data_IF_839677290208
#
_entry.id   IF_839677290208
#
_cell.length_a   1.000
_cell.length_b   1.000
_cell.length_c   1.000
_cell.angle_alpha   90.00
_cell.angle_beta   90.00
_cell.angle_gamma   90.00
#
_symmetry.space_group_name_H-M   'P 1'
#
loop_
_entity.id
_entity.type
_entity.pdbx_description
1 polymer ?
#
# COMPACT_ATOMS: atom_id res chain seq x y z
N UNK A 1 7.41 -34.45 -15.51
CA UNK A 1 5.94 -34.55 -14.95
C UNK A 1 5.71 -33.25 -14.05
N UNK A 2 6.98 -33.07 -13.14
CA UNK A 2 6.24 -32.52 -11.59
C UNK A 2 6.58 -30.44 -12.13
N UNK A 3 6.87 -30.54 -13.37
CA UNK A 3 7.39 -29.27 -13.72
C UNK A 3 6.08 -28.48 -13.91
N UNK A 4 5.13 -28.80 -14.82
CA UNK A 4 3.74 -28.49 -14.74
C UNK A 4 3.21 -28.19 -13.63
N UNK A 5 3.27 -29.17 -12.86
CA UNK A 5 2.41 -28.59 -11.13
C UNK A 5 3.20 -27.83 -10.65
N UNK A 6 4.13 -27.64 -10.31
CA UNK A 6 4.94 -26.73 -9.89
C UNK A 6 4.92 -25.01 -10.32
N UNK A 7 4.82 -25.11 -11.59
CA UNK A 7 4.29 -23.76 -12.46
C UNK A 7 2.94 -23.48 -12.06
N UNK A 8 1.71 -24.24 -12.42
CA UNK A 8 0.31 -24.05 -11.86
C UNK A 8 0.73 -23.71 -10.10
N UNK A 9 1.11 -24.48 -9.68
CA UNK A 9 0.76 -23.77 -7.84
C UNK A 9 1.99 -22.73 -8.07
N UNK A 10 3.03 -22.20 -8.33
CA UNK A 10 3.35 -20.90 -8.25
C UNK A 10 2.45 -19.65 -8.90
N UNK A 11 1.52 -20.06 -9.86
CA UNK A 11 0.66 -18.96 -10.82
C UNK A 11 -0.74 -19.20 -9.52
N UNK A 12 -1.10 -20.30 -8.72
CA UNK A 12 -1.69 -19.90 -7.73
C UNK A 12 -1.52 -19.32 -6.71
N UNK A 13 -0.50 -19.45 -6.22
CA UNK A 13 0.00 -18.27 -4.88
C UNK A 13 -0.10 -17.03 -5.52
N UNK A 14 0.62 -17.01 -6.44
CA UNK A 14 0.67 -15.23 -6.72
C UNK A 14 -0.50 -14.85 -6.90
N UNK A 15 -1.58 -15.59 -7.48
CA UNK A 15 -3.01 -15.07 -8.22
C UNK A 15 -3.45 -14.70 -6.87
N UNK A 16 -3.51 -15.53 -5.71
CA UNK A 16 -3.85 -15.61 -4.31
C UNK A 16 -3.72 -14.35 -4.01
N UNK A 17 -1.91 -14.21 -3.49
CA UNK A 17 -1.69 -13.05 -2.80
C UNK A 17 -1.92 -11.59 -4.14
N UNK A 18 -2.26 -11.76 -4.89
CA UNK A 18 -2.58 -10.50 -5.62
C UNK A 18 -4.41 -10.36 -5.37
N UNK A 19 -5.04 -11.49 -5.23
CA UNK A 19 -6.29 -11.36 -4.66
C UNK A 19 -6.41 -10.54 -3.20
N UNK A 20 -5.83 -10.61 -2.27
CA UNK A 20 -5.21 -10.39 -1.34
C UNK A 20 -5.14 -8.84 -1.13
N UNK A 21 -3.97 -8.31 -1.92
CA UNK A 21 -3.78 -6.85 -2.26
C UNK A 21 -5.08 -6.22 -2.97
N UNK A 22 -5.63 -6.79 -3.99
CA UNK A 22 -6.95 -5.86 -4.14
C UNK A 22 -8.23 -6.05 -3.46
N UNK A 23 -8.35 -6.95 -2.30
CA UNK A 23 -9.24 -7.23 -1.64
C UNK A 23 -8.64 -5.77 -0.30
N UNK A 24 -7.51 -6.47 -0.15
CA UNK A 24 -7.30 -4.95 0.99
C UNK A 24 -7.50 -3.57 0.25
N UNK A 25 -7.07 -3.24 -0.95
CA UNK A 25 -7.50 -1.93 -1.88
C UNK A 25 -9.17 -1.53 -2.22
N UNK A 26 -9.57 -2.55 -2.06
CA UNK A 26 -11.32 -2.49 -1.97
C UNK A 26 -11.66 -2.24 -0.74
N UNK A 27 -11.49 -2.61 -0.02
CA UNK A 27 -11.59 -2.33 1.47
C UNK A 27 -11.58 -1.18 1.65
N UNK A 28 -10.61 -0.71 1.55
CA UNK A 28 -10.18 1.16 1.93
C UNK A 28 -10.36 2.20 0.46
N UNK A 29 -11.47 1.76 0.08
CA UNK A 29 -11.45 2.57 -1.73
C UNK A 29 -12.59 4.15 -0.60
N UNK A 30 -12.95 4.02 0.82
CA UNK A 30 -13.64 5.32 1.24
C UNK A 30 -12.74 5.89 2.23
N UNK A 31 -11.54 4.67 2.52
CA UNK A 31 -10.53 5.72 3.27
C UNK A 31 -9.90 6.84 2.79
N UNK A 32 -9.87 7.71 3.43
CA UNK A 32 -9.38 9.14 3.22
C UNK A 32 -7.88 8.75 3.08
N UNK A 33 -7.47 9.52 1.99
CA UNK A 33 -5.82 9.59 1.71
C UNK A 33 -5.37 8.52 1.38
N UNK A 34 -6.08 7.15 1.35
CA UNK A 34 -5.20 6.06 1.27
C UNK A 34 -4.83 5.84 -0.56
N UNK A 35 -3.63 5.14 0.00
CA UNK A 35 -2.59 4.85 -1.20
C UNK A 35 -3.01 3.01 -1.99
N UNK A 36 -2.96 3.01 -3.08
CA UNK A 36 -3.31 1.31 -3.50
C UNK A 36 -1.91 1.07 -3.56
N UNK A 37 -2.11 -0.61 -2.98
CA UNK A 37 -0.74 -1.00 -3.19
C UNK A 37 -1.00 -2.37 -4.42
N UNK A 38 -0.05 -2.23 -5.18
CA UNK A 38 0.23 -3.18 -6.92
C UNK A 38 1.22 -4.37 -5.96
N UNK A 39 0.24 -5.64 -6.46
CA UNK A 39 1.15 -6.95 -6.52
C UNK A 39 2.14 -6.79 -7.40
N UNK A 40 3.43 -7.22 -7.12
CA UNK A 40 4.52 -7.56 -7.47
C UNK A 40 4.44 -8.60 -8.10
N UNK A 41 4.76 -9.03 -9.64
CA UNK A 41 4.85 -10.35 -10.13
C UNK A 41 6.07 -10.51 -11.03
N UNK A 42 7.26 -11.35 -10.55
CA UNK A 42 7.77 -11.71 -11.35
C UNK A 42 8.23 -12.63 -12.11
N UNK A 43 8.86 -13.25 -13.17
CA UNK A 43 9.11 -13.87 -13.63
C UNK A 43 10.38 -15.15 -12.95
N UNK A 44 10.35 -16.24 -13.07
CA UNK A 44 11.42 -16.84 -12.58
C UNK A 44 12.13 -17.42 -13.67
N UNK A 45 13.98 -17.62 -13.75
CA UNK A 45 14.52 -17.55 -14.52
C UNK A 45 14.46 -19.10 -15.13
N UNK A 46 14.59 -19.74 -16.39
CA UNK A 46 14.59 -21.23 -16.18
C UNK A 46 15.95 -22.09 -15.36
N UNK A 47 15.38 -23.07 -14.79
CA UNK A 47 16.18 -24.01 -13.98
C UNK A 47 17.76 -23.54 -14.51
N UNK A 48 17.62 -23.88 -15.61
CA UNK A 48 18.78 -23.89 -16.90
C UNK A 48 19.64 -22.83 -16.37
N UNK A 49 18.97 -21.24 -16.15
CA UNK A 49 19.89 -20.61 -15.41
C UNK A 49 20.14 -20.31 -14.08
N UNK A 50 19.70 -21.31 -13.25
CA UNK A 50 19.92 -21.06 -11.66
C UNK A 50 21.06 -22.00 -11.10
N UNK A 51 20.59 -22.89 -12.07
CA UNK A 51 22.11 -24.05 -11.73
C UNK A 51 22.51 -24.43 -12.87
N UNK A 52 23.50 -24.00 -13.32
CA UNK A 52 24.73 -24.55 -14.33
C UNK A 52 25.62 -25.73 -14.23
N UNK A 53 24.32 -27.08 -13.53
CA UNK A 53 24.94 -28.30 -13.74
C UNK A 53 24.99 -28.43 -15.36
N UNK A 54 26.18 -29.47 -15.45
CA UNK A 54 27.05 -29.67 -16.50
C UNK A 54 26.19 -31.26 -16.93
N UNK A 55 24.46 -30.96 -17.16
CA UNK A 55 23.86 -31.97 -18.00
C UNK A 55 24.19 -31.76 -19.62
N UNK A 56 24.76 -32.21 -19.96
CA UNK A 56 25.12 -32.03 -21.55
C UNK A 56 24.00 -31.88 -22.84
N UNK A 57 23.97 -30.93 -23.22
CA UNK A 57 22.96 -30.77 -24.48
C UNK A 57 21.38 -30.96 -23.83
N UNK A 58 21.17 -30.30 -22.67
CA UNK A 58 20.01 -30.67 -22.67
C UNK A 58 18.85 -29.75 -23.67
N UNK A 59 17.87 -30.60 -24.25
CA UNK A 59 17.00 -30.55 -25.25
C UNK A 59 16.68 -28.86 -25.22
N UNK A 60 16.74 -28.28 -26.66
CA UNK A 60 16.63 -26.65 -26.35
C UNK A 60 15.36 -26.24 -26.01
N UNK A 61 14.18 -27.16 -26.16
CA UNK A 61 13.06 -27.07 -25.67
C UNK A 61 13.12 -26.65 -24.51
N UNK A 62 13.72 -27.60 -23.24
CA UNK A 62 13.69 -27.54 -22.02
C UNK A 62 14.50 -26.22 -21.40
N UNK A 63 15.12 -25.36 -22.57
CA UNK A 63 15.54 -24.14 -22.22
C UNK A 63 14.85 -22.97 -22.17
N UNK A 64 13.94 -22.97 -22.67
CA UNK A 64 13.09 -22.28 -23.09
C UNK A 64 11.48 -22.59 -22.10
N UNK A 65 11.81 -23.22 -21.44
CA UNK A 65 10.55 -23.33 -20.47
C UNK A 65 10.82 -22.66 -19.30
N UNK A 66 10.19 -21.46 -19.32
CA UNK A 66 10.25 -20.72 -18.23
C UNK A 66 9.77 -20.84 -16.69
N UNK A 67 10.50 -20.80 -15.80
CA UNK A 67 10.59 -21.13 -14.37
C UNK A 67 9.63 -21.21 -13.57
N UNK A 68 8.18 -20.25 -13.98
CA UNK A 68 7.32 -20.05 -13.51
C UNK A 68 7.06 -18.64 -12.99
N UNK A 69 6.46 -17.95 -12.20
CA UNK A 69 6.20 -16.81 -11.06
C UNK A 69 6.41 -16.83 -9.65
N UNK A 70 6.72 -15.95 -9.13
CA UNK A 70 6.99 -15.76 -7.57
C UNK A 70 6.02 -14.12 -7.58
N UNK A 71 5.90 -14.01 -6.10
CA UNK A 71 5.52 -12.70 -5.21
C UNK A 71 6.54 -12.21 -5.56
N UNK A 72 6.83 -10.96 -6.13
CA UNK A 72 7.88 -9.53 -5.89
C UNK A 72 7.49 -8.85 -4.79
N UNK A 73 8.17 -7.66 -4.35
CA UNK A 73 7.52 -6.92 -3.25
C UNK A 73 6.80 -6.00 -3.93
N UNK A 74 5.49 -5.42 -3.04
CA UNK A 74 4.90 -5.06 -2.93
C UNK A 74 4.86 -3.48 -3.42
N UNK A 75 4.53 -2.81 -4.30
CA UNK A 75 4.77 -1.46 -4.74
C UNK A 75 3.64 -0.32 -4.26
N UNK A 76 3.95 0.73 -3.24
CA UNK A 76 2.07 1.63 -3.19
C UNK A 76 2.23 2.77 -4.32
N UNK A 77 1.47 3.01 -4.69
CA UNK A 77 1.12 4.07 -5.79
C UNK A 77 0.68 5.27 -4.92
N UNK A 78 1.93 6.14 -4.91
CA UNK A 78 1.65 7.50 -4.54
C UNK A 78 0.88 8.83 -5.25
N UNK A 79 0.56 8.21 -5.96
CA UNK A 79 0.04 9.66 -6.80
C UNK A 79 -1.24 10.42 -6.40
N UNK A 80 -1.18 11.33 -6.05
CA UNK A 80 -2.64 12.31 -5.63
C UNK A 80 -4.03 12.06 -6.23
N UNK A 81 -4.49 11.44 -5.30
CA UNK A 81 -6.02 11.19 -5.54
C UNK A 81 -6.91 12.41 -5.41
N UNK A 82 -7.71 12.63 -6.85
CA UNK A 82 -8.63 13.94 -6.58
C UNK A 82 -9.18 14.39 -5.29
N UNK A 83 -8.91 15.34 -4.53
CA UNK A 83 -9.48 16.57 -3.25
C UNK A 83 -10.99 16.54 -3.49
N UNK A 84 -11.92 16.22 -2.55
CA UNK A 84 -13.36 16.40 -2.23
C UNK A 84 -13.34 17.22 -1.19
N UNK A 85 -14.51 18.37 -1.13
CA UNK A 85 -14.84 19.43 -0.47
C UNK A 85 -15.88 18.83 1.00
N UNK A 86 -15.17 19.16 2.00
CA UNK A 86 -15.90 18.44 3.54
C UNK A 86 -16.87 19.72 3.79
N UNK A 87 -16.33 20.85 3.57
CA UNK A 87 -16.74 22.02 4.62
C UNK A 87 -15.75 22.06 5.82
N UNK A 88 -15.38 21.16 6.57
CA UNK A 88 -14.91 20.82 7.67
C UNK A 88 -14.09 22.01 7.89
N UNK A 89 -13.36 22.95 9.14
CA UNK A 89 -12.38 23.70 9.10
C UNK A 89 -11.40 23.13 9.31
N UNK A 90 -10.73 21.87 9.79
CA UNK A 90 -9.79 21.24 10.04
C UNK A 90 -9.27 20.27 8.93
N UNK A 91 -10.16 19.91 8.14
CA UNK A 91 -9.90 18.93 6.73
C UNK A 91 -9.03 19.98 5.84
N UNK A 92 -7.99 18.84 5.94
CA UNK A 92 -7.06 19.31 4.70
C UNK A 92 -6.59 18.45 3.44
N UNK A 93 -6.51 18.88 2.01
CA UNK A 93 -5.96 17.86 1.12
C UNK A 93 -4.87 18.54 0.60
N UNK A 94 -3.86 17.32 0.72
CA UNK A 94 -2.10 18.09 0.18
C UNK A 94 -2.61 17.46 -1.40
N UNK A 95 -1.93 18.56 -2.49
CA UNK A 95 -2.11 18.34 -3.92
C UNK A 95 -0.78 17.90 -4.49
N UNK A 96 0.38 17.98 -3.99
CA UNK A 96 1.57 17.54 -4.27
C UNK A 96 1.24 16.33 -4.11
N UNK A 97 2.53 14.98 -5.13
CA UNK A 97 2.58 13.19 -4.90
C UNK A 97 3.22 13.10 -3.77
N UNK A 98 4.37 13.90 -3.44
CA UNK A 98 5.68 13.93 -3.00
C UNK A 98 5.96 14.70 -1.06
N UNK A 99 4.46 14.76 -0.79
CA UNK A 99 4.31 15.96 0.50
C UNK A 99 3.10 14.72 1.23
N UNK A 100 3.72 14.50 2.35
CA UNK A 100 2.83 14.29 3.48
C UNK A 100 2.55 14.94 5.03
N UNK A 101 1.61 15.00 5.45
CA UNK A 101 1.23 14.86 6.71
C UNK A 101 2.24 14.14 7.93
N UNK A 102 2.92 14.86 9.04
CA UNK A 102 3.67 14.04 10.35
C UNK A 102 2.84 13.64 10.86
N UNK A 103 2.77 12.86 11.88
CA UNK A 103 1.67 12.27 12.44
C UNK A 103 2.96 11.23 13.80
N UNK A 104 2.61 11.73 15.42
CA UNK A 104 3.11 10.90 16.08
C UNK A 104 2.07 9.60 16.29
N UNK A 105 3.01 8.55 16.52
CA UNK A 105 1.96 7.06 16.40
C UNK A 105 2.73 6.66 17.77
N UNK A 106 1.70 6.20 18.60
CA UNK A 106 1.76 5.90 20.00
C UNK A 106 1.88 3.94 19.56
N UNK A 107 2.86 3.14 19.76
CA UNK A 107 2.47 1.98 20.15
C UNK A 107 2.03 1.66 21.07
N UNK A 108 0.92 0.72 21.43
CA UNK A 108 0.01 0.30 22.48
C UNK A 108 0.53 -0.39 23.75
N UNK A 109 2.02 -1.59 22.66
CA UNK A 109 1.84 -2.18 23.53
C UNK A 109 3.57 -2.10 24.39
N UNK A 110 4.40 -1.25 23.82
CA UNK A 110 5.10 -0.87 24.14
C UNK A 110 5.67 0.50 24.55
N UNK A 111 4.61 1.26 24.50
CA UNK A 111 4.43 2.95 24.86
C UNK A 111 5.40 3.59 24.01
N UNK A 112 6.53 2.99 22.66
CA UNK A 112 7.38 3.90 22.02
C UNK A 112 6.75 4.67 21.20
N UNK A 113 6.73 5.90 20.68
CA UNK A 113 6.47 7.10 19.90
C UNK A 113 7.48 7.05 18.76
N UNK A 114 6.71 6.95 17.46
CA UNK A 114 7.69 7.12 16.38
C UNK A 114 6.63 7.97 15.16
N UNK A 115 7.39 8.78 14.64
CA UNK A 115 6.86 9.81 13.96
C UNK A 115 6.89 8.96 12.53
N UNK A 116 5.56 8.95 11.74
CA UNK A 116 4.39 8.12 10.74
C UNK A 116 4.64 9.70 9.33
N UNK A 117 4.37 9.11 8.40
CA UNK A 117 3.45 10.12 7.48
C UNK A 117 2.34 9.77 7.24
N UNK A 118 1.30 10.61 6.82
CA UNK A 118 -0.12 9.99 6.05
C UNK A 118 0.01 10.86 5.44
N UNK A 119 -1.18 10.09 4.58
CA UNK A 119 -2.12 11.67 3.59
C UNK A 119 -3.36 11.65 4.02
N UNK A 120 -3.87 11.12 4.86
CA UNK A 120 -5.25 11.60 5.57
C UNK A 120 -5.09 13.16 6.34
N UNK A 121 -5.84 13.71 6.21
CA UNK A 121 -6.27 15.29 6.16
C UNK A 121 -7.49 15.40 6.90
N UNK A 122 -7.71 14.68 7.44
CA UNK A 122 -8.95 14.44 8.35
C UNK A 122 -8.95 15.00 9.80
N UNK A 123 -8.80 15.73 10.31
CA UNK A 123 -7.89 15.70 11.60
C UNK A 123 -8.97 16.31 12.70
N UNK A 124 -9.49 15.97 13.73
CA UNK A 124 -10.15 16.32 14.76
C UNK A 124 -9.45 17.05 16.31
N UNK A 125 -9.84 17.45 17.31
CA UNK A 125 -9.53 17.40 18.65
C UNK A 125 -10.03 16.31 19.06
N UNK A 126 -8.84 16.13 20.38
CA UNK A 126 -9.13 15.21 21.33
C UNK A 126 -9.37 15.65 22.36
N UNK A 127 -10.14 15.15 23.68
CA UNK A 127 -10.58 15.61 24.43
C UNK A 127 -9.28 16.21 25.48
N UNK A 128 -7.96 16.24 25.22
CA UNK A 128 -7.03 17.04 25.65
C UNK A 128 -6.93 18.64 24.86
N UNK A 129 -7.75 18.66 23.76
CA UNK A 129 -7.27 19.50 22.76
C UNK A 129 -6.30 19.07 21.87
N UNK A 130 -5.39 18.31 22.19
CA UNK A 130 -4.82 17.97 20.76
C UNK A 130 -5.55 17.82 19.81
N UNK A 131 -4.65 17.71 18.43
CA UNK A 131 -5.19 17.85 16.72
C UNK A 131 -4.96 16.23 16.16
N UNK A 132 -5.90 15.31 16.27
CA UNK A 132 -5.52 13.94 15.96
C UNK A 132 -6.17 13.57 14.91
N UNK A 133 -5.69 12.38 13.89
CA UNK A 133 -6.00 11.91 12.89
C UNK A 133 -7.22 11.19 13.18
N UNK A 134 -8.11 10.68 12.22
CA UNK A 134 -9.43 9.22 12.50
C UNK A 134 -9.06 8.54 13.28
N UNK A 135 -7.57 7.93 13.31
CA UNK A 135 -7.14 7.00 13.75
C UNK A 135 -6.62 7.22 15.20
N UNK A 136 -6.67 8.38 15.92
CA UNK A 136 -6.11 8.44 16.80
C UNK A 136 -4.57 9.40 17.29
N UNK A 137 -3.65 9.29 16.01
CA UNK A 137 -2.54 9.78 15.98
C UNK A 137 -2.54 11.47 16.24
N UNK A 138 -1.35 11.36 16.86
CA UNK A 138 -1.18 12.83 16.83
C UNK A 138 -0.13 13.94 15.72
N UNK A 139 -0.97 14.78 15.62
CA UNK A 139 -0.62 15.62 14.28
C UNK A 139 0.29 16.46 15.03
N UNK A 140 1.93 16.44 14.05
CA UNK A 140 3.11 17.12 14.88
C UNK A 140 2.78 18.53 14.09
N UNK A 141 3.85 19.63 14.67
CA UNK A 141 4.14 20.58 13.81
C UNK A 141 5.53 20.53 13.62
N UNK A 142 6.04 21.75 12.74
CA UNK A 142 7.41 21.96 12.43
C UNK A 142 8.23 21.97 13.04
N UNK A 143 8.19 21.42 14.39
CA UNK A 143 9.29 21.26 15.61
C UNK A 143 8.94 19.95 16.38
N UNK A 144 8.42 18.94 15.34
CA UNK A 144 7.84 17.62 15.70
C UNK A 144 7.45 17.35 17.25
N UNK A 145 5.97 18.67 17.91
CA UNK A 145 5.60 18.56 18.77
C UNK A 145 4.38 18.49 18.44
N UNK A 146 3.08 17.99 19.11
CA UNK A 146 2.05 17.61 19.47
C UNK A 146 1.10 19.01 19.22
N UNK A 147 0.31 19.37 18.55
CA UNK A 147 -0.41 20.64 18.08
C UNK A 147 -1.51 20.69 18.86
N UNK A 148 -1.93 21.49 19.84
CA UNK A 148 -2.74 21.69 21.02
C UNK A 148 -3.99 22.74 20.40
N UNK A 149 -4.70 22.63 20.57
CA UNK A 149 -6.31 23.46 20.03
C UNK A 149 -6.46 23.96 21.42
N UNK A 150 -7.01 25.15 21.84
CA UNK A 150 -7.32 25.60 22.79
C UNK A 150 -9.02 25.57 22.39
N UNK A 151 -9.72 24.75 23.46
CA UNK A 151 -11.28 25.07 23.42
C UNK A 151 -12.03 26.06 23.35
N UNK A 152 -11.07 27.29 24.22
CA UNK A 152 -11.81 28.47 24.74
C UNK A 152 -11.71 29.63 23.80
N UNK A 153 -10.74 29.72 22.72
CA UNK A 153 -10.49 30.60 21.44
C UNK A 153 -11.31 30.65 20.44
N UNK A 154 -12.21 29.05 20.71
CA UNK A 154 -13.31 29.24 19.45
C UNK A 154 -12.85 28.68 18.31
N UNK A 155 -13.84 28.56 17.30
CA UNK A 155 -13.65 27.47 16.34
C UNK A 155 -11.74 27.40 15.72
N UNK A 156 -11.15 26.74 15.59
CA UNK A 156 -9.73 26.36 14.82
C UNK A 156 -10.24 25.89 13.40
N UNK A 157 -9.31 26.20 12.26
CA UNK A 157 -9.26 26.19 10.91
C UNK A 157 -7.88 26.23 10.48
N UNK A 158 -7.65 25.51 9.14
CA UNK A 158 -6.60 25.41 8.34
C UNK A 158 -6.64 26.55 7.31
N UNK A 159 -5.86 27.13 7.48
CA UNK A 159 -5.67 28.01 5.84
C UNK A 159 -4.56 27.36 5.08
N UNK A 160 -4.70 27.56 3.76
CA UNK A 160 -3.80 27.03 2.57
C UNK A 160 -2.27 26.83 2.74
N UNK A 161 -1.64 27.66 3.61
CA UNK A 161 -0.28 27.65 4.40
C UNK A 161 -0.01 26.84 5.22
N UNK A 162 -1.35 25.91 5.66
CA UNK A 162 -1.28 24.75 7.10
C UNK A 162 -0.90 25.45 8.09
N UNK A 163 -1.42 26.86 8.35
CA UNK A 163 -1.48 27.20 9.80
C UNK A 163 -3.08 27.12 10.16
N UNK A 164 -2.86 26.93 11.59
CA UNK A 164 -4.01 26.42 11.87
C UNK A 164 -4.30 27.68 13.12
N UNK A 165 -5.55 28.59 12.20
CA UNK A 165 -5.67 29.82 13.19
C UNK A 165 -7.21 29.39 14.22
N UNK A 166 -7.26 30.07 15.35
CA UNK A 166 -8.05 30.38 15.95
C UNK A 166 -8.36 31.60 15.87
N UNK A 167 -9.72 32.31 15.62
CA UNK A 167 -10.19 33.60 16.14
C UNK A 167 -9.18 34.05 14.37
N UNK A 168 -8.15 35.29 15.06
CA UNK A 168 -7.67 35.79 14.05
C UNK A 168 -6.05 35.33 14.28
N UNK A 169 -6.06 34.89 14.91
CA UNK A 169 -4.72 34.43 15.93
C UNK A 169 -3.93 33.36 14.99
N UNK A 170 -2.76 33.09 13.94
CA UNK A 170 -2.16 31.62 14.11
C UNK A 170 -1.40 31.04 14.98
N UNK A 171 -2.06 29.93 15.84
CA UNK A 171 -1.82 29.30 16.92
C UNK A 171 -0.94 28.07 16.35
N UNK A 172 -0.64 27.33 15.43
CA UNK A 172 0.04 26.20 15.13
C UNK A 172 0.22 26.26 13.40
N UNK A 173 1.56 25.57 13.18
CA UNK A 173 1.50 25.19 11.73
C UNK A 173 1.38 23.81 11.79
N UNK A 174 0.80 22.84 10.85
CA UNK A 174 0.93 21.26 10.32
C UNK A 174 2.55 21.00 9.98
N UNK A 175 2.77 19.95 10.13
CA UNK A 175 4.15 19.54 9.19
C UNK A 175 3.83 18.65 7.98
N UNK A 176 4.45 19.28 7.40
CA UNK A 176 4.26 18.92 5.95
C UNK A 176 5.71 18.32 5.57
N UNK A 177 5.80 17.29 5.57
CA UNK A 177 6.99 16.51 5.01
C UNK A 177 6.98 16.10 3.73
N UNK A 178 8.38 16.79 2.55
CA UNK A 178 8.20 15.92 1.22
C UNK A 178 9.40 15.12 1.42
N UNK A 179 9.17 13.75 0.80
CA UNK A 179 9.61 12.52 0.32
C UNK A 179 9.79 12.51 -0.81
N UNK A 180 11.19 12.44 -1.63
CA UNK A 180 11.45 12.36 -2.70
C UNK A 180 11.08 10.89 -2.89
N UNK A 181 10.83 10.36 -4.09
CA UNK A 181 10.48 8.61 -4.65
C UNK A 181 10.02 7.70 -3.19
N UNK A 182 8.84 8.32 -2.47
CA UNK A 182 8.23 7.69 -1.82
C UNK A 182 7.75 6.27 -2.26
N UNK A 183 7.73 5.49 -3.69
CA UNK A 183 7.43 4.31 -3.71
C UNK A 183 8.39 3.32 -3.07
N UNK A 184 9.42 4.40 -3.30
CA UNK A 184 11.25 3.10 -2.91
C UNK A 184 11.59 3.30 -1.41
N UNK A 185 11.18 4.55 -0.95
CA UNK A 185 11.48 5.00 0.61
C UNK A 185 10.08 4.25 1.52
N UNK A 186 8.94 4.87 1.32
CA UNK A 186 8.63 4.35 2.43
C UNK A 186 7.67 3.09 2.08
N UNK A 187 6.77 2.45 3.52
CA UNK A 187 6.60 1.46 3.12
C UNK A 187 5.07 1.75 4.01
N UNK A 188 4.06 1.14 3.85
CA UNK A 188 2.57 1.12 4.55
C UNK A 188 2.83 0.11 6.19
N UNK A 189 2.33 1.25 6.71
CA UNK A 189 2.87 0.51 8.27
C UNK A 189 1.40 0.38 9.01
N UNK A 190 0.54 0.17 9.08
CA UNK A 190 -1.10 0.01 9.14
C UNK A 190 -1.71 1.40 9.63
N UNK A 191 -3.02 1.41 9.89
CA UNK A 191 -3.74 3.03 9.88
C UNK A 191 -3.62 4.13 9.23
N UNK A 192 -3.50 3.77 7.87
CA UNK A 192 -3.40 4.75 6.60
C UNK A 192 -1.84 5.64 7.18
N UNK A 193 -0.68 4.89 7.70
CA UNK A 193 0.20 5.25 7.75
C UNK A 193 1.51 4.71 7.10
N UNK A 194 2.72 5.66 6.65
CA UNK A 194 3.64 5.25 5.98
C UNK A 194 4.92 5.14 7.22
N UNK A 195 5.62 4.28 6.99
CA UNK A 195 7.01 4.35 7.78
C UNK A 195 8.00 4.40 6.61
N UNK A 196 9.52 4.73 7.12
CA UNK A 196 10.64 4.80 5.95
C UNK A 196 10.72 3.11 6.25
N UNK A 197 11.24 2.75 5.35
CA UNK A 197 12.43 1.36 4.50
C UNK A 197 13.81 1.54 5.33
N UNK A 198 14.31 2.64 5.47
CA UNK A 198 15.50 2.59 6.57
C UNK A 198 15.62 3.82 7.12
N UNK A 199 16.89 4.84 6.76
CA UNK A 199 16.75 6.22 7.32
C UNK A 199 15.55 7.22 7.00
N UNK A 200 15.07 7.85 8.07
CA UNK A 200 14.62 9.22 7.96
C UNK A 200 14.47 10.23 7.08
N UNK A 201 14.60 10.17 5.76
CA UNK A 201 15.11 11.41 4.71
C UNK A 201 14.17 12.56 4.00
N UNK A 202 13.27 12.59 5.16
CA UNK A 202 12.44 13.48 4.93
C UNK A 202 12.81 15.24 4.87
N UNK A 203 12.19 15.57 4.11
CA UNK A 203 12.40 16.97 3.95
C UNK A 203 11.30 18.19 4.84
N UNK A 204 11.67 18.76 5.52
CA UNK A 204 10.14 19.61 5.82
C UNK A 204 10.04 20.43 4.82
N UNK A 205 8.75 20.59 3.96
CA UNK A 205 8.09 21.04 2.80
C UNK A 205 8.25 22.81 3.18
N UNK A 206 9.21 23.47 2.82
CA UNK A 206 8.61 24.88 3.01
C UNK A 206 6.90 25.54 1.91
N UNK A 207 6.89 24.98 0.91
CA UNK A 207 6.09 25.40 -0.36
C UNK A 207 5.60 23.94 -0.43
N UNK A 208 4.38 23.81 -0.53
CA UNK A 208 3.62 22.70 -0.78
C UNK A 208 2.00 23.17 -1.42
N UNK A 209 2.02 22.37 -2.20
CA UNK A 209 0.09 22.98 -2.08
C UNK A 209 -1.11 22.30 -1.31
N UNK A 210 -1.98 23.20 -0.71
CA UNK A 210 -2.76 22.28 0.55
C UNK A 210 -4.40 23.06 0.22
N UNK A 211 -4.95 22.40 0.12
CA UNK A 211 -6.61 22.78 -0.18
C UNK A 211 -7.56 22.70 1.30
N UNK A 212 -7.45 23.74 2.10
CA UNK A 212 -8.51 23.41 3.18
C UNK A 212 -9.92 23.32 2.48
N UNK A 213 -10.02 22.60 3.82
CA UNK A 213 -11.54 22.33 3.64
C UNK A 213 -11.79 20.93 3.05
N UNK A 214 -10.87 20.12 2.31
CA UNK A 214 -10.73 19.18 1.43
C UNK A 214 -10.51 18.03 2.23
N UNK A 215 -10.65 17.21 1.76
CA UNK A 215 -9.67 15.50 1.90
C UNK A 215 -9.17 15.51 0.79
N UNK A 216 -7.85 14.55 0.80
CA UNK A 216 -7.76 13.45 -0.59
C UNK A 216 -8.54 11.89 -0.83
N UNK A 217 -9.09 12.05 -1.82
CA UNK A 217 -10.32 10.78 -1.87
C UNK A 217 -9.09 9.31 -1.70
N UNK A 218 -9.81 8.08 -1.35
CA UNK A 218 -9.26 7.13 -1.94
C UNK A 218 -8.40 7.26 -3.05
N UNK A 219 -6.77 6.62 -3.26
CA UNK A 219 -6.65 6.31 -4.32
C UNK A 219 -6.76 4.85 -5.19
N UNK A 220 -7.92 3.86 -4.27
CA UNK A 220 -8.54 3.15 -4.79
C UNK A 220 -9.17 3.19 -5.88
N UNK A 221 -9.86 2.66 -7.09
CA UNK A 221 -10.78 2.92 -8.01
C UNK A 221 -11.42 1.55 -7.71
N UNK A 222 -12.55 1.46 -7.25
CA UNK A 222 -13.74 0.90 -6.43
C UNK A 222 -13.74 -0.51 -7.83
N UNK A 223 -14.37 0.00 -9.13
CA UNK A 223 -14.36 -0.68 -10.51
C UNK A 223 -13.08 -1.33 -11.03
N UNK A 224 -12.14 -0.69 -10.92
CA UNK A 224 -10.72 -1.06 -11.66
C UNK A 224 -10.50 -2.12 -10.81
N UNK A 225 -10.51 -2.20 -8.96
CA UNK A 225 -10.02 -2.85 -8.42
C UNK A 225 -10.74 -3.97 -8.21
N UNK A 226 -12.44 -4.18 -8.49
CA UNK A 226 -13.07 -5.45 -8.52
C UNK A 226 -13.02 -6.46 -9.69
N UNK A 227 -12.50 -5.68 -10.70
CA UNK A 227 -12.19 -6.05 -12.19
C UNK A 227 -10.45 -6.89 -11.71
N UNK A 228 -9.61 -6.63 -11.21
CA UNK A 228 -8.43 -6.39 -11.48
C UNK A 228 -8.65 -8.10 -10.06
N UNK A 229 -9.80 -8.11 -9.06
CA UNK A 229 -9.40 -9.46 -8.46
C UNK A 229 -10.64 -10.44 -8.91
N UNK A 230 -11.32 -10.29 -9.64
CA UNK A 230 -12.34 -10.89 -10.44
C UNK A 230 -11.30 -11.86 -11.50
N UNK A 231 -10.01 -10.75 -12.04
CA UNK A 231 -9.39 -11.42 -13.11
C UNK A 231 -8.40 -12.80 -11.92
N UNK A 232 -7.86 -11.71 -11.07
CA UNK A 232 -6.92 -12.75 -10.31
C UNK A 232 -7.37 -14.23 -9.85
N UNK A 233 -8.71 -13.95 -9.61
CA UNK A 233 -9.96 -15.36 -9.24
C UNK A 233 -9.55 -16.27 -9.99
N UNK A 234 -10.22 -15.73 -11.40
CA UNK A 234 -10.73 -16.66 -12.26
C UNK A 234 -8.78 -17.33 -12.83
N UNK A 235 -7.94 -16.48 -12.63
CA UNK A 235 -6.37 -16.92 -12.87
C UNK A 235 -6.14 -18.06 -11.78
N UNK A 236 -6.45 -17.57 -10.32
CA UNK A 236 -6.16 -18.62 -9.79
C UNK A 236 -6.59 -20.05 -9.66
N UNK A 237 -7.99 -20.26 -10.16
CA UNK A 237 -9.48 -20.80 -10.30
C UNK A 237 -8.55 -21.89 -11.45
N UNK A 238 -8.39 -21.20 -12.83
CA UNK A 238 -7.90 -21.68 -13.95
C UNK A 238 -6.87 -22.98 -13.60
N UNK A 239 -5.20 -21.95 -12.88
CA UNK A 239 -4.19 -23.15 -12.68
C UNK A 239 -4.43 -24.07 -11.36
N UNK A 240 -5.57 -23.79 -10.57
CA UNK A 240 -6.31 -24.61 -9.61
C UNK A 240 -6.56 -25.98 -10.38
N UNK A 241 -6.95 -25.65 -11.64
CA UNK A 241 -7.65 -26.71 -12.17
C UNK A 241 -7.21 -27.60 -13.10
N UNK A 242 -5.87 -26.83 -13.76
CA UNK A 242 -4.34 -27.45 -14.20
C UNK A 242 -4.07 -28.82 -13.24
N UNK A 243 -4.18 -27.81 -12.13
CA UNK A 243 -3.02 -28.98 -11.07
C UNK A 243 -3.61 -30.50 -10.90
N UNK A 244 -5.45 -30.24 -11.16
CA UNK A 244 -6.12 -30.98 -11.29
C UNK A 244 -6.13 -32.41 -12.42
N UNK A 245 -5.98 -31.57 -13.32
CA UNK A 245 -5.61 -32.13 -14.70
C UNK A 245 -4.18 -33.14 -14.89
N UNK A 246 -3.27 -32.37 -14.02
CA UNK A 246 -2.51 -33.03 -14.45
C UNK A 246 -1.85 -34.30 -13.24
N UNK A 247 -2.73 -33.99 -12.22
CA UNK A 247 -2.80 -35.31 -11.42
C UNK A 247 -4.15 -36.28 -11.91
N UNK A 248 -4.67 -35.85 -12.43
CA UNK A 248 -5.51 -37.13 -13.42
C UNK A 248 -4.94 -38.04 -14.26
N UNK A 249 -4.22 -36.69 -15.07
CA UNK A 249 -3.52 -37.78 -16.34
C UNK A 249 -2.31 -38.48 -15.38
N UNK A 250 -1.74 -38.00 -14.25
CA UNK A 250 -0.53 -38.87 -13.33
C UNK A 250 -1.22 -40.17 -13.08
N UNK A 251 -2.60 -40.01 -12.31
CA UNK A 251 -3.25 -41.15 -12.14
C UNK A 251 -3.84 -42.37 -13.32
N UNK A 252 -4.04 -42.11 -14.20
CA UNK A 252 -4.28 -42.29 -15.60
C UNK A 252 -2.97 -43.40 -16.43
N UNK A 253 -1.92 -42.62 -15.99
CA UNK A 253 -0.32 -43.28 -16.59
C UNK A 253 -0.21 -44.21 -15.91
N UNK A 254 -0.24 -44.42 -14.36
CA UNK A 254 0.02 -45.10 -13.10
C UNK A 254 -0.86 -46.52 -13.26
N UNK A 255 -1.93 -45.71 -12.98
CA UNK A 255 -3.17 -47.13 -13.47
C UNK A 255 -3.10 -48.24 -14.55
N UNK A 256 -2.77 -47.76 -15.97
CA UNK A 256 -3.21 -47.73 -17.36
C UNK A 256 -1.79 -48.95 -17.82
N UNK A 257 -0.32 -47.80 -17.14
CA UNK A 257 1.06 -48.48 -17.59
C UNK A 257 1.49 -49.55 -16.42
N UNK A 258 0.99 -49.00 -15.00
CA UNK A 258 1.33 -50.22 -14.14
C UNK A 258 0.50 -51.33 -13.94
N UNK A 259 -0.47 -51.69 -15.19
CA UNK A 259 -1.41 -53.27 -15.29
C UNK A 259 -0.45 -53.71 -16.66
N UNK A 260 0.31 -53.98 -17.26
CA UNK A 260 0.94 -54.18 -18.55
C UNK A 260 2.09 -55.23 -17.92
N UNK A 261 1.97 -54.87 -16.75
CA UNK A 261 3.17 -56.24 -16.54
C UNK A 261 2.88 -57.10 -15.31
#
# INVERSE_FOLDING_TARGET
MYYGLSLSASGVLVNTTSQDVYANNLANVETIGFKPMMPGVQQRPPESQEDPAPFGTANELLDKLGGGVFSAPMTTGFKAAPPESTGRPLDAALTDNDTFFAVRVTDPNTGDTTTKLTRSGRFLPNSQGQLVTTTGHLVLNPSDQPITIDPHLGNARIDAAGRIIQGQEAVAQVQVARVPDAATTLRPDGDNTFAFRGQDNRQQATAFGLLPKHVETSGASPISTLNQMIAATKAANGNASMIRYQDTMMDRAINTLGRVA
#
